data_IF_482104823794
#
_entry.id   IF_482104823794
#
_cell.length_a   1.000
_cell.length_b   1.000
_cell.length_c   1.000
_cell.angle_alpha   90.00
_cell.angle_beta   90.00
_cell.angle_gamma   90.00
#
_symmetry.space_group_name_H-M   'P 1'
#
loop_
_entity.id
_entity.type
_entity.pdbx_description
1 polymer ?
#
# COMPACT_ATOMS: atom_id res chain seq x y z
N UNK A 1 -9.94 -1.09 -20.77
CA UNK A 1 -11.21 -0.19 -19.55
C UNK A 1 -10.48 -0.22 -18.34
N UNK A 2 -10.87 0.81 -17.31
CA UNK A 2 -10.49 1.20 -16.22
C UNK A 2 -10.87 0.33 -14.76
N UNK A 3 -10.26 -0.87 -14.16
CA UNK A 3 -11.28 -1.38 -13.12
C UNK A 3 -11.72 -0.65 -12.12
N UNK A 4 -12.81 -0.97 -11.80
CA UNK A 4 -14.02 0.04 -11.14
C UNK A 4 -13.78 -0.71 -9.74
N UNK A 5 -13.87 0.09 -8.79
CA UNK A 5 -14.16 -0.49 -7.50
C UNK A 5 -15.87 0.18 -6.90
N UNK A 6 -16.10 -0.68 -5.89
CA UNK A 6 -17.50 -0.46 -5.41
C UNK A 6 -17.76 -0.56 -4.22
N UNK A 7 -18.10 -0.31 -3.39
CA UNK A 7 -18.94 0.01 -1.84
C UNK A 7 -18.82 -2.07 -1.68
N UNK A 8 -19.13 -2.35 -0.33
CA UNK A 8 -19.02 -3.37 -0.07
C UNK A 8 -20.16 -3.32 0.53
N UNK A 9 -21.41 -2.10 0.45
CA UNK A 9 -22.52 -2.29 1.42
C UNK A 9 -23.37 -1.68 0.20
N UNK A 10 -23.51 -0.79 -0.44
CA UNK A 10 -23.93 -0.61 -1.68
C UNK A 10 -23.05 -0.31 -3.03
N UNK A 11 -23.65 -1.33 -4.08
CA UNK A 11 -22.43 -1.25 -5.55
C UNK A 11 -22.79 -0.11 -6.06
N UNK A 12 -23.87 0.64 -6.04
CA UNK A 12 -23.73 1.92 -6.86
C UNK A 12 -22.72 3.15 -6.43
N UNK A 13 -21.98 2.73 -5.54
CA UNK A 13 -20.81 3.91 -4.80
C UNK A 13 -19.40 3.76 -5.76
N UNK A 14 -19.05 4.00 -6.74
CA UNK A 14 -18.26 3.67 -7.42
C UNK A 14 -17.42 4.53 -7.20
N UNK A 15 -15.92 3.92 -7.49
CA UNK A 15 -14.62 4.73 -7.77
C UNK A 15 -13.63 3.95 -8.66
N UNK A 16 -12.74 5.32 -8.87
CA UNK A 16 -11.34 4.75 -10.26
C UNK A 16 -10.41 3.83 -8.71
N UNK A 17 -9.14 3.26 -8.66
CA UNK A 17 -8.29 2.87 -8.18
C UNK A 17 -7.84 4.27 -6.97
N UNK A 18 -7.20 5.23 -7.35
CA UNK A 18 -6.99 6.54 -6.77
C UNK A 18 -7.94 6.73 -6.46
N UNK A 19 -9.63 7.14 -6.50
CA UNK A 19 -10.39 7.99 -5.31
C UNK A 19 -10.21 6.68 -4.58
N UNK A 20 -10.37 5.60 -4.64
CA UNK A 20 -10.39 4.57 -3.00
C UNK A 20 -9.31 4.56 -2.45
N UNK A 21 -8.32 5.28 -2.82
CA UNK A 21 -7.04 5.02 -2.01
C UNK A 21 -7.09 6.34 -1.32
N UNK A 22 -7.97 7.64 -1.91
CA UNK A 22 -7.65 8.48 -1.09
C UNK A 22 -8.80 8.93 0.23
N UNK A 23 -10.19 7.81 -0.82
CA UNK A 23 -11.48 8.22 0.43
C UNK A 23 -10.66 7.03 1.37
N UNK A 24 -10.14 5.53 1.30
CA UNK A 24 -10.42 4.80 2.33
C UNK A 24 -11.92 4.15 2.65
N UNK A 25 -12.34 4.71 2.93
CA UNK A 25 -13.67 3.98 3.62
C UNK A 25 -15.05 4.59 2.31
N UNK A 26 -15.76 3.97 2.50
CA UNK A 26 -17.11 4.61 1.46
C UNK A 26 -18.10 5.18 2.49
N UNK A 27 -18.89 6.24 1.86
CA UNK A 27 -19.95 6.99 2.34
C UNK A 27 -20.76 6.17 3.38
N UNK A 28 -20.92 4.80 2.88
CA UNK A 28 -22.24 3.92 3.73
C UNK A 28 -21.04 3.29 4.97
N UNK A 29 -19.70 3.66 5.07
CA UNK A 29 -19.01 2.59 5.96
C UNK A 29 -18.71 1.54 5.57
N UNK A 30 -18.93 1.37 4.15
CA UNK A 30 -17.99 -0.21 3.61
C UNK A 30 -16.28 0.21 3.33
N UNK A 31 -16.30 -0.89 1.99
CA UNK A 31 -14.70 -0.71 1.47
C UNK A 31 -15.10 -0.80 0.49
N UNK A 32 -14.07 -0.40 -0.36
CA UNK A 32 -14.23 -0.39 -2.07
C UNK A 32 -13.11 -1.63 -2.31
N UNK A 33 -13.91 -2.61 -3.26
CA UNK A 33 -13.64 -3.65 -3.54
C UNK A 33 -13.62 -3.47 -5.06
N UNK A 34 -13.14 -4.17 -6.13
CA UNK A 34 -12.70 -4.11 -7.38
C UNK A 34 -14.32 -4.72 -7.63
N UNK A 35 -14.81 -4.71 -9.22
CA UNK A 35 -16.13 -5.40 -10.23
C UNK A 35 -14.91 -6.82 -9.93
N UNK A 36 -14.12 -6.94 -10.46
CA UNK A 36 -14.02 -8.39 -10.43
C UNK A 36 -12.31 -8.44 -9.77
N UNK A 37 -12.22 -9.64 -9.70
CA UNK A 37 -10.65 -10.36 -9.40
C UNK A 37 -10.05 -10.71 -10.77
N UNK A 38 -8.80 -9.54 -10.72
CA UNK A 38 -7.88 -9.48 -12.36
C UNK A 38 -7.21 -10.93 -12.09
N UNK A 39 -7.16 -11.70 -13.72
CA UNK A 39 -5.89 -12.36 -13.76
C UNK A 39 -4.55 -12.24 -13.80
N UNK A 40 -3.93 -12.51 -13.16
CA UNK A 40 -2.39 -11.92 -13.54
C UNK A 40 -1.75 -12.97 -15.03
N UNK A 41 -1.21 -11.67 -16.10
CA UNK A 41 -0.90 -12.69 -17.39
C UNK A 41 0.44 -12.57 -17.16
N UNK A 42 0.83 -13.55 -16.03
CA UNK A 42 2.43 -13.88 -15.99
C UNK A 42 2.97 -15.16 -15.29
N UNK A 43 3.12 -16.37 -16.46
CA UNK A 43 3.41 -16.89 -15.95
C UNK A 43 4.35 -17.56 -14.61
N UNK A 44 4.21 -18.63 -14.17
CA UNK A 44 4.54 -18.46 -12.49
C UNK A 44 6.06 -18.63 -12.96
N UNK A 45 6.80 -19.57 -13.72
CA UNK A 45 8.03 -19.86 -14.10
C UNK A 45 8.83 -18.71 -14.44
N UNK A 46 8.05 -17.53 -14.83
CA UNK A 46 8.78 -16.38 -14.78
C UNK A 46 8.86 -15.23 -13.77
N UNK A 47 7.96 -15.52 -12.81
CA UNK A 47 7.43 -14.92 -11.55
C UNK A 47 8.76 -15.10 -10.88
N UNK A 48 9.50 -16.61 -11.05
CA UNK A 48 10.40 -17.05 -10.15
C UNK A 48 11.87 -16.59 -10.40
N UNK A 49 12.01 -15.61 -11.89
CA UNK A 49 12.68 -14.80 -12.07
C UNK A 49 12.94 -13.39 -11.90
N UNK A 50 11.67 -12.69 -11.69
CA UNK A 50 11.70 -11.20 -11.32
C UNK A 50 11.93 -11.09 -9.79
N UNK A 51 12.44 -9.66 -9.74
CA UNK A 51 12.69 -9.34 -8.09
C UNK A 51 11.79 -8.77 -8.13
N UNK A 52 11.18 -8.48 -6.58
CA UNK A 52 10.24 -8.07 -5.38
C UNK A 52 9.23 -6.90 -6.40
N UNK A 53 10.11 -5.74 -6.74
CA UNK A 53 9.60 -4.64 -7.21
C UNK A 53 9.16 -4.94 -9.02
N UNK A 54 9.57 -6.10 -9.31
CA UNK A 54 8.93 -6.43 -10.82
C UNK A 54 7.20 -7.22 -10.16
N UNK A 55 7.79 -8.04 -9.65
CA UNK A 55 6.54 -8.62 -9.36
C UNK A 55 5.31 -7.99 -8.28
N UNK A 56 5.41 -7.05 -7.64
CA UNK A 56 5.06 -5.91 -7.30
C UNK A 56 4.10 -5.06 -8.36
N UNK A 57 5.53 -4.73 -9.15
CA UNK A 57 4.84 -4.40 -10.33
C UNK A 57 3.99 -5.35 -11.12
N UNK A 58 3.56 -6.28 -11.86
CA UNK A 58 2.93 -7.27 -12.30
C UNK A 58 1.56 -7.60 -12.20
N UNK A 59 1.78 -7.57 -10.29
CA UNK A 59 0.40 -7.11 -9.88
C UNK A 59 0.09 -6.43 -9.35
N UNK A 60 -0.06 -5.36 -9.08
CA UNK A 60 -0.68 -3.91 -8.84
C UNK A 60 -0.59 -3.01 -9.57
N UNK A 61 -0.40 -3.80 -10.82
CA UNK A 61 -0.92 -2.41 -12.48
C UNK A 61 -2.46 -3.24 -12.69
N UNK A 62 -2.62 -4.51 -12.81
CA UNK A 62 -3.85 -5.04 -12.81
C UNK A 62 -5.23 -4.88 -11.46
N UNK A 63 -4.48 -4.26 -10.41
CA UNK A 63 -5.65 -3.98 -10.11
C UNK A 63 -5.55 -1.99 -9.89
N UNK A 64 -4.59 -0.97 -10.09
CA UNK A 64 -4.28 0.00 -9.97
C UNK A 64 -4.43 0.83 -11.28
N UNK A 65 -5.34 -0.01 -12.25
CA UNK A 65 -5.40 0.37 -13.47
C UNK A 65 -5.46 1.87 -14.15
N UNK A 66 -5.77 3.05 -13.58
CA UNK A 66 -5.93 4.39 -13.36
C UNK A 66 -4.85 4.79 -12.88
N UNK A 67 -3.54 4.22 -12.66
CA UNK A 67 -2.12 4.91 -12.67
C UNK A 67 -1.06 4.44 -13.68
N UNK A 68 -0.65 5.04 -13.80
CA UNK A 68 0.59 4.96 -15.21
C UNK A 68 1.34 4.15 -14.87
N UNK A 69 2.36 3.41 -15.85
CA UNK A 69 3.12 2.63 -15.53
C UNK A 69 4.30 3.32 -15.11
N UNK A 70 4.67 4.60 -14.83
CA UNK A 70 5.84 5.59 -15.03
C UNK A 70 5.68 5.53 -13.35
N UNK A 71 4.47 6.15 -12.85
CA UNK A 71 3.67 6.65 -11.81
C UNK A 71 3.72 5.14 -10.77
N UNK A 72 3.62 3.82 -10.96
CA UNK A 72 3.63 2.61 -10.25
C UNK A 72 5.17 2.46 -9.96
N UNK A 73 5.35 1.86 -11.40
CA UNK A 73 7.09 2.03 -10.89
C UNK A 73 7.84 3.02 -9.73
N UNK A 74 7.55 4.05 -10.08
CA UNK A 74 7.97 5.09 -9.27
C UNK A 74 7.57 4.75 -7.86
N UNK A 75 6.65 4.42 -7.26
CA UNK A 75 6.11 4.07 -6.02
C UNK A 75 6.36 2.73 -5.33
N UNK A 76 6.50 2.42 -6.34
CA UNK A 76 7.55 0.71 -5.58
C UNK A 76 8.84 0.90 -5.28
N UNK A 77 9.54 1.44 -6.43
CA UNK A 77 10.96 1.83 -6.27
C UNK A 77 11.33 2.75 -4.87
N UNK A 78 10.61 3.46 -4.60
CA UNK A 78 10.31 4.11 -3.42
C UNK A 78 10.04 3.72 -2.31
N UNK A 79 9.21 2.67 -2.36
CA UNK A 79 8.98 2.01 -0.80
C UNK A 79 9.26 0.74 -0.29
N UNK A 80 10.02 0.41 -1.78
CA UNK A 80 10.87 -1.29 -1.50
C UNK A 80 12.19 -0.77 -2.08
N UNK A 81 13.36 -0.33 -1.05
CA UNK A 81 14.43 0.06 -1.52
C UNK A 81 15.39 -0.19 -0.48
N UNK A 82 16.42 0.56 0.10
CA UNK A 82 17.46 -0.04 0.73
C UNK A 82 16.61 0.54 2.03
N UNK A 83 15.59 0.63 2.51
CA UNK A 83 15.09 1.05 3.72
C UNK A 83 14.96 -0.37 4.32
N UNK A 84 14.64 -1.62 3.81
CA UNK A 84 14.79 -3.21 3.83
C UNK A 84 16.29 -3.33 3.53
N UNK A 85 16.32 -4.50 4.88
CA UNK A 85 17.96 -4.75 5.14
C UNK A 85 18.41 -5.63 4.15
N UNK A 86 17.39 -5.93 3.21
CA UNK A 86 17.33 -6.98 2.47
C UNK A 86 16.56 -6.70 1.09
N UNK A 87 17.51 -7.28 0.02
CA UNK A 87 17.14 -6.98 -1.63
C UNK A 87 16.35 -7.67 -1.84
N UNK A 88 15.82 -9.22 -0.63
CA UNK A 88 14.28 -9.87 -1.80
C UNK A 88 13.20 -9.15 -0.61
N UNK A 89 13.16 -8.22 -0.07
CA UNK A 89 12.36 -7.51 0.63
C UNK A 89 11.79 -8.45 1.34
N UNK A 90 11.06 -9.65 1.15
CA UNK A 90 9.87 -10.39 1.65
C UNK A 90 11.38 -12.12 1.68
N UNK A 91 11.83 -12.53 2.09
CA UNK A 91 12.67 -13.94 1.55
C UNK A 91 12.19 -14.83 2.39
N UNK A 92 11.52 -15.85 1.69
CA UNK A 92 11.34 -17.00 2.20
C UNK A 92 12.16 -17.89 2.61
N UNK A 93 12.53 -18.09 3.47
CA UNK A 93 13.02 -19.01 4.56
C UNK A 93 13.23 -20.74 5.25
N UNK A 94 13.46 -21.40 4.68
CA UNK A 94 13.24 -22.87 4.73
C UNK A 94 14.12 -23.60 5.84
N UNK A 95 13.37 -24.09 7.22
CA UNK A 95 14.02 -24.95 8.11
C UNK A 95 13.05 -25.76 8.89
N UNK A 96 13.69 -26.85 9.26
CA UNK A 96 13.16 -27.75 9.96
C UNK A 96 11.79 -28.52 8.90
N UNK A 97 11.86 -28.42 7.80
CA UNK A 97 11.40 -29.20 6.91
C UNK A 97 9.71 -28.14 6.71
N UNK A 98 9.58 -26.96 7.22
CA UNK A 98 8.69 -25.74 7.34
C UNK A 98 9.31 -24.61 6.13
N UNK A 99 8.58 -23.72 5.37
CA UNK A 99 9.16 -22.59 4.77
C UNK A 99 8.39 -21.47 6.04
N UNK A 100 9.68 -20.57 6.24
CA UNK A 100 8.86 -19.31 6.95
C UNK A 100 9.31 -18.03 5.93
N UNK A 101 8.02 -17.23 5.23
CA UNK A 101 8.10 -15.80 4.94
C UNK A 101 8.66 -15.15 5.80
N UNK A 102 9.53 -14.42 5.63
CA UNK A 102 9.81 -13.04 6.45
C UNK A 102 9.30 -11.55 5.92
N UNK A 103 9.05 -11.17 6.99
CA UNK A 103 7.87 -9.76 6.76
C UNK A 103 8.73 -8.75 7.80
N UNK A 104 9.83 -8.93 8.19
CA UNK A 104 10.58 -7.88 9.37
C UNK A 104 11.69 -7.06 9.13
N UNK A 105 11.74 -7.44 7.37
CA UNK A 105 13.08 -6.65 6.93
C UNK A 105 12.51 -5.47 6.71
N UNK A 106 11.97 -4.64 7.69
CA UNK A 106 11.50 -2.75 6.92
C UNK A 106 11.64 -2.52 8.25
N UNK A 107 11.89 -0.69 8.13
CA UNK A 107 12.21 -0.02 9.21
C UNK A 107 11.93 0.03 10.14
N UNK A 108 10.38 -0.80 10.58
CA UNK A 108 9.91 -0.74 11.69
C UNK A 108 9.68 -2.19 12.55
N UNK A 109 10.90 -2.69 11.25
CA UNK A 109 10.20 -4.21 11.72
C UNK A 109 9.21 -5.15 11.62
N UNK A 110 8.49 -4.62 11.88
CA UNK A 110 7.08 -5.12 11.84
C UNK A 110 6.68 -5.17 10.41
N UNK A 111 5.87 -6.55 10.31
CA UNK A 111 5.20 -6.86 8.78
C UNK A 111 4.16 -6.00 8.19
N UNK A 112 3.72 -4.72 8.96
CA UNK A 112 3.07 -3.44 8.23
C UNK A 112 3.39 -2.72 7.66
N UNK A 113 5.14 -3.09 7.57
CA UNK A 113 6.44 -2.27 6.36
C UNK A 113 5.87 -2.63 5.43
N UNK A 114 5.77 -3.76 4.87
CA UNK A 114 5.26 -3.98 3.31
C UNK A 114 3.79 -3.22 2.82
N UNK A 115 3.02 -3.01 3.71
CA UNK A 115 1.95 -2.10 2.77
C UNK A 115 2.06 -0.83 3.06
N UNK A 116 2.56 -0.36 4.61
CA UNK A 116 3.09 1.08 4.98
C UNK A 116 3.77 1.55 4.42
N UNK A 117 4.81 0.99 3.69
CA UNK A 117 5.57 1.78 2.85
C UNK A 117 5.47 2.37 1.93
N UNK A 118 4.41 1.54 0.68
CA UNK A 118 4.11 2.01 -0.47
C UNK A 118 2.72 2.62 -0.11
N UNK A 119 1.88 2.77 0.56
CA UNK A 119 0.53 4.00 0.90
C UNK A 119 1.16 5.41 0.99
N UNK A 120 2.14 6.18 1.44
CA UNK A 120 2.46 7.70 1.01
C UNK A 120 2.83 7.74 0.12
N UNK A 121 3.27 7.24 -1.01
CA UNK A 121 3.71 7.07 -2.34
C UNK A 121 2.56 6.86 -3.66
N UNK A 122 1.53 5.54 -2.87
CA UNK A 122 0.58 5.90 -3.76
C UNK A 122 -0.79 6.65 -3.43
N UNK A 123 -1.15 7.33 -2.30
CA UNK A 123 -1.86 8.73 -1.68
C UNK A 123 -1.14 9.64 -2.23
N UNK A 124 -0.10 10.20 -2.47
CA UNK A 124 0.65 11.30 -3.24
C UNK A 124 0.23 11.47 -4.65
N UNK A 125 0.45 10.65 -5.12
CA UNK A 125 0.19 9.80 -6.30
C UNK A 125 -1.26 10.57 -6.80
N UNK A 126 -1.95 9.70 -5.86
CA UNK A 126 -3.36 9.44 -6.12
C UNK A 126 -4.16 11.05 -5.93
N UNK A 127 -3.61 11.80 -5.00
CA UNK A 127 -4.07 13.15 -4.36
C UNK A 127 -3.07 14.36 -5.87
N UNK A 128 -2.33 13.97 -6.44
CA UNK A 128 -2.09 14.91 -7.61
C UNK A 128 -2.88 14.12 -8.38
N UNK A 129 -2.91 13.07 -9.06
CA UNK A 129 -4.40 12.81 -10.03
C UNK A 129 -5.29 13.50 -9.77
N UNK A 130 -6.03 13.32 -8.70
CA UNK A 130 -6.98 13.74 -8.57
C UNK A 130 -7.60 15.56 -7.83
N UNK A 131 -6.73 16.37 -8.39
CA UNK A 131 -6.28 17.46 -7.81
C UNK A 131 -6.71 17.90 -6.61
N UNK A 132 -6.30 16.89 -5.67
CA UNK A 132 -6.74 17.09 -4.00
C UNK A 132 -5.59 19.05 -4.09
N UNK A 133 -6.60 19.59 -3.35
CA UNK A 133 -5.47 20.90 -2.78
C UNK A 133 -5.53 20.90 -1.10
N UNK A 134 -6.47 20.00 -0.32
CA UNK A 134 -6.49 20.11 1.29
C UNK A 134 -5.15 19.19 1.42
N UNK A 135 -4.64 19.81 2.72
CA UNK A 135 -3.55 19.10 3.80
C UNK A 135 -4.36 17.72 3.84
N UNK A 136 -3.49 16.64 3.57
CA UNK A 136 -4.28 14.98 3.90
C UNK A 136 -3.35 14.60 5.20
N UNK A 137 -4.16 15.05 6.68
CA UNK A 137 -3.69 14.40 8.02
C UNK A 137 -4.08 12.73 8.11
N UNK A 138 -3.08 12.71 8.35
CA UNK A 138 -2.74 10.88 9.30
C UNK A 138 -3.05 11.32 10.30
N UNK A 139 -4.28 10.55 11.10
CA UNK A 139 -4.51 10.54 12.47
C UNK A 139 -4.44 8.76 12.70
N UNK A 140 -3.62 8.47 13.77
CA UNK A 140 -3.46 7.04 13.97
C UNK A 140 -3.78 6.77 15.42
N UNK A 141 -4.14 5.75 16.01
CA UNK A 141 -5.03 5.80 17.16
C UNK A 141 -4.76 3.93 17.08
N UNK A 142 -3.52 3.40 17.79
CA UNK A 142 -3.04 1.84 17.68
C UNK A 142 -2.56 1.31 18.37
N UNK A 143 -2.56 0.00 18.46
CA UNK A 143 -1.77 -0.55 19.74
C UNK A 143 -0.08 -0.59 19.66
N UNK A 144 0.80 0.10 18.63
CA UNK A 144 1.56 0.52 18.56
C UNK A 144 2.44 0.34 16.97
N UNK A 145 2.39 -1.03 16.60
CA UNK A 145 3.00 -1.62 15.23
C UNK A 145 2.15 -0.82 14.37
N UNK A 146 0.88 -0.41 14.04
CA UNK A 146 -0.04 -0.13 12.44
C UNK A 146 0.93 1.61 12.95
N UNK A 147 1.16 2.22 13.95
CA UNK A 147 0.99 3.93 13.99
C UNK A 147 2.59 3.85 13.50
N UNK A 148 3.01 3.30 14.33
CA UNK A 148 4.65 3.21 13.97
C UNK A 148 5.49 3.06 12.68
N UNK A 149 4.75 1.89 11.90
CA UNK A 149 4.66 1.87 10.60
C UNK A 149 4.23 2.96 9.60
N UNK A 150 3.09 3.49 10.21
CA UNK A 150 2.21 4.40 9.49
C UNK A 150 3.11 6.25 9.84
N UNK A 151 3.91 6.30 10.77
CA UNK A 151 4.38 7.54 10.91
C UNK A 151 6.00 7.02 10.26
N UNK A 152 6.29 6.37 10.52
CA UNK A 152 7.73 6.12 9.20
C UNK A 152 7.23 5.96 7.90
N UNK A 153 6.47 5.32 7.34
CA UNK A 153 5.95 5.53 5.84
C UNK A 153 5.62 6.99 5.35
N UNK A 154 4.76 7.76 6.36
CA UNK A 154 5.06 9.29 6.24
C UNK A 154 5.64 10.23 6.50
N UNK A 155 6.70 9.66 7.23
CA UNK A 155 7.88 10.77 7.16
C UNK A 155 8.44 11.32 6.05
N UNK A 156 8.81 12.87 5.88
CA UNK A 156 9.24 13.24 4.92
C UNK A 156 7.94 13.79 3.76
N UNK A 157 6.68 13.04 3.86
CA UNK A 157 6.06 13.51 3.02
C UNK A 157 5.77 14.98 3.31
N UNK A 158 5.64 15.34 1.85
CA UNK A 158 5.92 17.05 1.70
C UNK A 158 3.68 17.50 1.37
N UNK A 159 3.25 16.48 1.43
CA UNK A 159 1.46 17.14 1.15
C UNK A 159 0.74 16.35 2.24
N UNK A 160 1.70 15.86 3.91
CA UNK A 160 1.25 15.12 5.01
C UNK A 160 1.52 16.05 6.02
N UNK A 161 0.47 16.16 6.80
CA UNK A 161 0.94 16.62 8.38
C UNK A 161 0.80 15.43 9.24
N UNK A 162 1.23 14.66 10.44
CA UNK A 162 1.12 13.75 11.29
C UNK A 162 0.93 14.24 12.38
N UNK A 163 -0.23 14.00 13.25
CA UNK A 163 -0.29 14.22 14.18
C UNK A 163 -0.58 13.21 14.99
N UNK A 164 0.23 12.26 16.22
CA UNK A 164 0.30 11.95 16.83
C UNK A 164 -0.69 12.15 17.53
N UNK A 165 -2.19 10.85 17.86
CA UNK A 165 -2.79 10.90 18.89
C UNK A 165 -2.68 10.65 20.15
N UNK A 166 -1.63 11.41 21.57
CA UNK A 166 -1.60 11.40 22.42
C UNK A 166 -2.18 10.47 23.39
N UNK A 167 -1.52 9.30 23.41
CA UNK A 167 -1.91 7.69 24.00
C UNK A 167 -2.00 8.20 25.65
N UNK A 168 -2.25 9.51 26.20
CA UNK A 168 -2.53 9.24 27.74
C UNK A 168 -3.74 8.57 28.12
N UNK A 169 -3.06 7.28 28.67
CA UNK A 169 -4.01 6.97 29.12
C UNK A 169 -3.41 6.89 30.71
N UNK A 170 -4.65 8.21 31.24
CA UNK A 170 -4.48 8.74 32.37
C UNK A 170 -4.64 7.42 33.18
N UNK A 171 -4.18 6.48 33.36
CA UNK A 171 -4.57 5.63 34.96
C UNK A 171 -5.33 6.77 36.33
#
# INVERSE_FOLDING_TARGET
MNLVYHSTRNSEETATASEAILKGLTSDGGLFVPDSIPKLNVALEDLTKMSYQEIAYAVMKEFLTDFTEEELKNCIANAYDEKFDTTEIAPLHEADGAYYLELFHGSTIAFKDMALSILPHLMTTAARKNQVKNDIVILTATSGDTGKAALEGFKDCLLYTSDAADDRISV
#
